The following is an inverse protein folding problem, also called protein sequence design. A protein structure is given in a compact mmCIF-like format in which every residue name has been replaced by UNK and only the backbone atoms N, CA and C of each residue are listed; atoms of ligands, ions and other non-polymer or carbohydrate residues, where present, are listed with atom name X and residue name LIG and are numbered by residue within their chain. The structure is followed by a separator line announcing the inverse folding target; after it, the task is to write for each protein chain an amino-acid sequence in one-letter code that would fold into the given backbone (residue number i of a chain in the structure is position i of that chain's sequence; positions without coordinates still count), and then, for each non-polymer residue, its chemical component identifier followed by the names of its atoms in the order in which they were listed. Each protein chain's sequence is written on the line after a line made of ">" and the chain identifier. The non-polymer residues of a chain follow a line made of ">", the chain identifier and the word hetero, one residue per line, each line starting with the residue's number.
data_IF_334594148845
#
_entry.id   IF_334594148845
#
_cell.length_a   1.000
_cell.length_b   1.000
_cell.length_c   1.000
_cell.angle_alpha   90.00
_cell.angle_beta   90.00
_cell.angle_gamma   90.00
#
_symmetry.space_group_name_H-M   'P 1'
#
loop_
_entity.id
_entity.type
_entity.pdbx_description
1 polymer ?
#
# COMPACT_ATOMS: atom_id res chain seq x y z
N UNK A 1 16.48 30.09 28.27
CA UNK A 1 16.18 28.53 27.81
C UNK A 1 15.48 29.15 26.67
N UNK A 2 15.69 28.51 25.41
CA UNK A 2 14.59 28.80 24.30
C UNK A 2 12.92 27.81 24.00
N UNK A 3 12.64 28.45 23.86
CA UNK A 3 11.76 27.89 23.74
C UNK A 3 11.29 26.37 23.04
N UNK A 4 12.15 26.17 22.27
CA UNK A 4 12.33 24.88 21.48
C UNK A 4 12.82 24.11 22.39
N UNK A 5 13.91 24.23 22.94
CA UNK A 5 14.06 23.31 23.92
C UNK A 5 13.25 22.68 25.46
N UNK A 6 12.40 23.79 26.05
CA UNK A 6 11.70 23.97 26.87
C UNK A 6 10.64 22.62 26.37
N UNK A 7 10.11 22.63 25.11
CA UNK A 7 9.11 21.83 24.56
C UNK A 7 9.33 20.31 24.26
N UNK A 8 10.61 20.28 23.99
CA UNK A 8 11.46 19.09 23.95
C UNK A 8 11.49 18.30 24.88
N UNK A 9 11.81 19.32 26.04
CA UNK A 9 12.34 19.00 27.64
C UNK A 9 10.40 18.25 27.76
N UNK A 10 9.83 19.04 27.65
CA UNK A 10 8.26 18.59 28.27
C UNK A 10 7.93 17.12 27.40
N UNK A 11 7.63 17.48 26.34
CA UNK A 11 7.54 15.71 25.28
C UNK A 11 8.29 14.76 26.08
N UNK A 12 9.62 14.81 26.12
CA UNK A 12 10.89 14.12 26.38
C UNK A 12 9.98 13.26 28.37
N UNK A 13 9.42 14.36 29.00
CA UNK A 13 8.61 13.93 30.41
C UNK A 13 7.74 13.20 30.53
N UNK A 14 7.20 13.40 29.08
CA UNK A 14 5.14 12.90 28.80
C UNK A 14 5.55 11.86 28.40
N UNK A 15 6.59 11.51 27.55
CA UNK A 15 7.23 10.29 27.19
C UNK A 15 7.95 8.98 28.35
N UNK A 16 8.12 9.73 29.06
CA UNK A 16 8.81 8.68 30.44
C UNK A 16 8.08 8.44 31.46
N UNK A 17 6.95 9.46 31.60
CA UNK A 17 5.88 9.40 33.00
C UNK A 17 4.96 8.47 32.12
N UNK A 18 4.43 8.69 30.83
CA UNK A 18 3.47 7.93 30.56
C UNK A 18 3.94 6.37 29.87
N UNK A 19 4.99 6.05 30.14
CA UNK A 19 5.55 4.32 29.70
C UNK A 19 5.61 3.51 30.69
N UNK A 20 5.06 4.22 32.54
CA UNK A 20 4.75 3.54 33.15
C UNK A 20 3.60 3.11 34.13
N UNK A 21 2.57 3.73 33.52
CA UNK A 21 1.69 3.14 34.00
C UNK A 21 0.37 2.83 32.91
N UNK A 22 0.79 2.16 31.76
CA UNK A 22 0.17 1.62 30.56
C UNK A 22 0.19 1.27 29.29
N UNK A 23 1.34 0.03 29.97
CA UNK A 23 2.39 -0.53 29.11
C UNK A 23 2.31 -0.95 28.06
N UNK A 24 1.00 -1.38 27.30
CA UNK A 24 0.83 -2.27 26.12
C UNK A 24 -0.36 -1.82 25.27
N UNK A 25 -1.29 -0.96 25.26
CA UNK A 25 -2.31 -1.06 24.83
C UNK A 25 -2.18 0.68 23.61
N UNK A 26 -1.60 1.66 24.62
CA UNK A 26 -1.56 2.28 23.76
C UNK A 26 -0.49 3.19 23.19
N UNK A 27 0.98 2.51 23.16
CA UNK A 27 2.02 2.88 22.84
C UNK A 27 1.83 2.91 21.18
N UNK A 28 1.21 2.37 20.49
CA UNK A 28 1.56 2.36 18.71
C UNK A 28 0.73 4.05 19.02
N UNK A 29 -0.51 3.71 19.42
CA UNK A 29 -1.60 5.06 18.82
C UNK A 29 -0.58 6.57 19.52
N UNK A 30 -0.12 6.58 20.87
CA UNK A 30 0.57 8.14 21.11
C UNK A 30 2.01 7.89 20.66
N UNK A 31 2.72 6.37 19.63
CA UNK A 31 3.99 6.75 19.44
C UNK A 31 3.73 7.61 17.83
N UNK A 32 2.65 7.05 17.05
CA UNK A 32 1.83 7.85 15.78
C UNK A 32 1.67 9.38 15.82
N UNK A 33 0.92 9.75 17.00
CA UNK A 33 0.54 11.18 17.47
C UNK A 33 1.62 11.80 17.52
N UNK A 34 2.67 11.27 18.08
CA UNK A 34 3.98 11.84 18.75
C UNK A 34 4.65 12.08 17.11
N UNK A 35 4.59 11.06 16.59
CA UNK A 35 5.39 11.17 15.00
C UNK A 35 4.88 12.62 14.34
N UNK A 36 3.24 12.54 14.24
CA UNK A 36 2.38 13.56 13.47
C UNK A 36 2.95 14.60 13.77
N UNK A 37 3.36 15.00 15.46
CA UNK A 37 3.27 15.92 16.19
C UNK A 37 4.60 16.56 16.24
N UNK A 38 5.56 15.53 16.16
CA UNK A 38 7.07 15.62 16.08
C UNK A 38 7.28 16.27 14.81
N UNK A 39 6.91 15.84 13.62
CA UNK A 39 7.03 16.04 12.23
C UNK A 39 6.16 17.49 11.51
N UNK A 40 5.28 17.73 12.45
CA UNK A 40 4.84 19.00 12.30
C UNK A 40 5.52 20.40 12.83
N UNK A 41 6.07 19.97 14.29
CA UNK A 41 6.64 20.90 14.86
C UNK A 41 8.27 21.22 14.78
N UNK A 42 8.42 20.43 13.85
CA UNK A 42 10.41 20.32 13.79
C UNK A 42 10.66 21.27 12.06
N UNK A 43 9.35 21.34 11.24
CA UNK A 43 9.08 22.28 10.52
C UNK A 43 9.50 21.51 8.84
N UNK A 44 10.10 20.53 9.35
CA UNK A 44 10.24 19.44 8.23
C UNK A 44 8.74 19.52 7.73
N UNK A 45 8.30 20.09 6.54
CA UNK A 45 7.77 20.15 5.71
C UNK A 45 7.93 18.40 5.13
N UNK A 46 7.14 17.10 5.72
CA UNK A 46 6.93 16.44 5.01
C UNK A 46 6.73 16.77 3.21
N UNK A 47 8.08 17.07 2.45
CA UNK A 47 8.03 17.86 1.33
C UNK A 47 6.88 16.63 0.82
N UNK A 48 5.60 16.97 0.78
CA UNK A 48 4.86 16.27 -0.67
C UNK A 48 5.56 15.68 -1.44
N UNK A 49 5.79 14.22 -1.45
CA UNK A 49 6.52 13.88 -2.55
C UNK A 49 5.72 14.51 -3.84
N UNK A 50 6.63 14.81 -4.56
CA UNK A 50 6.52 16.01 -5.44
C UNK A 50 5.33 15.53 -6.10
N UNK A 51 4.32 16.26 -6.51
CA UNK A 51 2.77 16.17 -6.70
C UNK A 51 2.51 14.64 -8.14
N UNK A 52 1.46 14.34 -7.77
CA UNK A 52 1.02 12.98 -8.74
C UNK A 52 2.05 11.77 -9.17
N UNK A 53 2.86 11.10 -8.07
CA UNK A 53 3.57 10.38 -8.35
C UNK A 53 2.67 8.91 -8.06
N UNK A 54 2.60 7.93 -8.73
CA UNK A 54 1.77 6.95 -8.72
C UNK A 54 2.54 5.92 -7.31
N UNK A 55 1.45 6.08 -6.28
CA UNK A 55 2.14 5.07 -5.41
C UNK A 55 0.85 3.72 -4.95
N UNK A 56 2.05 2.50 -4.61
CA UNK A 56 1.52 1.56 -3.61
C UNK A 56 0.52 0.77 -5.19
N UNK A 57 1.52 0.73 -6.62
CA UNK A 57 0.67 0.11 -7.32
C UNK A 57 0.90 -1.22 -7.57
N UNK A 58 -0.34 -2.16 -7.90
CA UNK A 58 -0.89 -3.15 -7.13
C UNK A 58 -1.34 -3.86 -8.30
N UNK A 59 -1.43 -5.55 -8.76
CA UNK A 59 -2.23 -6.23 -9.22
C UNK A 59 -3.14 -6.71 -8.11
N UNK A 60 -4.13 -6.67 -8.62
CA UNK A 60 -5.03 -7.58 -7.53
C UNK A 60 -5.72 -8.65 -8.75
N UNK A 61 -5.97 -9.96 -8.00
CA UNK A 61 -6.36 -11.09 -8.14
C UNK A 61 -8.16 -10.45 -9.19
N UNK A 62 -8.40 -11.07 -10.37
CA UNK A 62 -9.50 -11.04 -10.84
C UNK A 62 -10.27 -12.27 -10.96
N UNK A 63 -11.09 -12.03 -11.52
CA UNK A 63 -12.09 -13.46 -11.87
C UNK A 63 -11.46 -14.33 -12.64
N UNK A 64 -11.15 -13.48 -13.78
CA UNK A 64 -10.04 -14.57 -14.81
C UNK A 64 -8.87 -13.81 -15.04
N UNK A 65 -7.64 -14.18 -14.40
CA UNK A 65 -6.62 -13.96 -14.34
C UNK A 65 -5.80 -14.34 -15.51
N UNK A 66 -6.32 -15.29 -16.81
CA UNK A 66 -5.72 -15.87 -17.99
C UNK A 66 -5.83 -14.95 -18.90
N UNK A 67 -7.03 -13.79 -18.81
CA UNK A 67 -7.11 -13.32 -19.58
C UNK A 67 -7.63 -11.81 -19.28
N UNK A 68 -7.50 -11.10 -18.15
CA UNK A 68 -7.33 -10.32 -17.59
C UNK A 68 -6.82 -9.88 -15.65
N UNK A 69 -6.74 -8.87 -15.82
CA UNK A 69 -5.93 -8.21 -14.52
C UNK A 69 -6.66 -6.54 -13.86
N UNK A 70 -6.76 -6.78 -13.12
CA UNK A 70 -6.74 -5.44 -12.36
C UNK A 70 -5.80 -4.50 -11.47
N UNK A 71 -5.29 -3.81 -12.01
CA UNK A 71 -4.38 -2.81 -11.40
C UNK A 71 -5.08 -1.91 -10.67
N UNK A 72 -4.37 -1.39 -9.68
CA UNK A 72 -4.70 -0.50 -8.45
C UNK A 72 -3.53 0.45 -8.38
N UNK A 73 -3.97 2.19 -8.01
CA UNK A 73 -2.40 2.69 -7.05
C UNK A 73 -2.89 4.02 -6.78
N UNK A 74 -2.51 4.23 -6.18
CA UNK A 74 -2.80 6.00 -5.31
C UNK A 74 -2.32 6.84 -5.47
N UNK A 75 -2.65 8.06 -5.69
CA UNK A 75 -2.03 9.80 -5.75
C UNK A 75 -2.52 10.19 -4.23
N UNK A 76 -1.70 11.36 -3.85
CA UNK A 76 -2.02 12.66 -2.89
C UNK A 76 -2.87 13.33 -3.41
N UNK A 77 -3.09 13.59 -4.51
CA UNK A 77 -3.91 14.67 -5.48
C UNK A 77 -4.66 14.06 -6.18
N UNK A 78 -6.13 14.93 -6.59
CA UNK A 78 -7.11 14.79 -7.77
C UNK A 78 -6.88 14.65 -9.18
N UNK A 79 -6.20 13.60 -9.46
CA UNK A 79 -5.36 13.71 -10.78
C UNK A 79 -6.20 13.61 -12.26
N UNK A 80 -6.60 14.82 -12.93
CA UNK A 80 -7.50 14.05 -14.30
C UNK A 80 -6.85 13.20 -14.92
N UNK A 81 -7.28 12.65 -15.92
CA UNK A 81 -6.80 11.59 -17.10
C UNK A 81 -5.94 10.45 -16.70
N UNK A 82 -5.97 9.69 -15.25
CA UNK A 82 -5.25 8.55 -14.91
C UNK A 82 -5.11 7.42 -15.85
N UNK A 83 -4.60 7.03 -16.44
CA UNK A 83 -4.54 5.86 -17.45
C UNK A 83 -3.30 4.85 -16.77
N UNK A 84 -3.18 3.92 -17.35
CA UNK A 84 -2.55 2.48 -17.47
C UNK A 84 -2.19 2.44 -19.13
N UNK A 85 -0.91 2.17 -19.12
CA UNK A 85 0.02 2.29 -20.52
C UNK A 85 0.11 0.59 -20.00
N UNK A 86 -0.04 -0.53 -21.51
CA UNK A 86 0.53 -1.96 -21.21
C UNK A 86 1.14 -2.17 -22.94
N UNK A 87 2.00 -3.42 -22.70
CA UNK A 87 2.22 -3.87 -24.35
C UNK A 87 2.77 -5.06 -23.68
N UNK A 88 2.72 -6.25 -24.93
CA UNK A 88 3.66 -7.38 -24.70
C UNK A 88 4.75 -7.00 -24.57
N UNK A 89 5.54 -7.73 -23.60
CA UNK A 89 6.73 -7.58 -23.10
C UNK A 89 8.28 -8.03 -24.28
N UNK A 90 8.61 -6.64 -24.74
CA UNK A 90 9.85 -6.51 -25.69
C UNK A 90 9.01 -5.84 -26.50
N UNK A 91 7.70 -5.57 -26.98
CA UNK A 91 7.18 -4.72 -27.69
C UNK A 91 7.46 -3.51 -27.45
N UNK A 92 7.52 -2.80 -28.53
CA UNK A 92 7.02 -1.32 -29.02
C UNK A 92 6.01 -0.33 -28.80
N UNK A 93 4.65 -1.61 -29.41
CA UNK A 93 3.40 -1.00 -29.32
C UNK A 93 2.60 -1.58 -28.19
N UNK A 94 2.49 -0.23 -27.72
CA UNK A 94 1.68 0.44 -26.19
C UNK A 94 0.04 0.68 -26.46
N UNK A 95 -0.35 0.31 -25.72
CA UNK A 95 -1.79 0.20 -25.69
C UNK A 95 -2.30 1.11 -24.29
N UNK A 96 -3.45 2.15 -24.54
CA UNK A 96 -3.62 2.80 -23.40
C UNK A 96 -4.56 2.78 -23.21
N UNK A 97 -5.76 2.36 -22.05
CA UNK A 97 -6.93 2.72 -21.14
C UNK A 97 -6.97 3.41 -20.00
N UNK A 98 -8.22 4.43 -20.18
CA UNK A 98 -8.57 5.32 -18.81
C UNK A 98 -8.80 4.83 -17.30
N UNK A 99 -8.25 4.83 -16.50
CA UNK A 99 -8.47 4.44 -15.03
C UNK A 99 -10.27 4.97 -14.56
N UNK A 100 -10.80 4.24 -13.77
CA UNK A 100 -11.61 5.08 -12.96
C UNK A 100 -11.18 5.33 -11.39
N UNK A 101 -11.67 6.53 -11.40
CA UNK A 101 -11.32 7.13 -9.90
C UNK A 101 -11.82 7.31 -8.79
N UNK A 102 -11.44 7.53 -7.63
CA UNK A 102 -12.58 7.03 -6.24
C UNK A 102 -11.55 7.79 -4.99
N UNK A 103 -12.26 8.65 -5.06
CA UNK A 103 -11.88 9.44 -3.42
C UNK A 103 -12.42 8.85 -2.44
N UNK A 104 -11.19 8.23 -0.98
CA UNK A 104 -11.24 7.90 0.05
C UNK A 104 -10.66 8.43 1.21
N UNK A 105 -11.95 8.55 2.58
CA UNK A 105 -11.42 9.53 3.26
C UNK A 105 -11.05 8.67 5.05
N UNK A 106 -10.57 8.58 5.86
CA UNK A 106 -10.85 7.93 6.60
C UNK A 106 -9.15 8.76 7.51
N UNK A 107 -9.45 8.64 9.30
CA UNK A 107 -8.22 8.79 9.65
C UNK A 107 -7.74 10.16 9.43
N UNK A 108 -8.37 11.04 9.30
CA UNK A 108 -8.36 12.51 8.94
C UNK A 108 -7.44 12.89 7.73
N UNK A 109 -6.93 11.24 6.70
CA UNK A 109 -6.43 11.34 5.31
C UNK A 109 -7.26 11.06 4.44
N UNK A 110 -6.96 12.02 2.86
CA UNK A 110 -7.88 11.85 1.98
C UNK A 110 -6.67 11.35 0.72
N UNK A 111 -7.16 9.97 0.28
CA UNK A 111 -6.95 9.09 -0.94
C UNK A 111 -7.44 9.22 -1.91
N UNK A 112 -6.68 9.45 -2.91
CA UNK A 112 -7.29 9.00 -4.33
C UNK A 112 -6.59 7.60 -4.80
N UNK A 113 -7.54 6.91 -5.15
CA UNK A 113 -7.51 5.55 -5.94
C UNK A 113 -7.64 5.10 -7.14
N UNK A 114 -6.94 4.97 -8.04
CA UNK A 114 -7.28 4.66 -9.46
C UNK A 114 -7.19 3.48 -9.45
N UNK A 115 -7.67 3.03 -10.61
CA UNK A 115 -7.99 1.19 -10.85
C UNK A 115 -8.80 1.02 -12.24
N UNK A 116 -7.84 0.19 -13.25
CA UNK A 116 -7.82 0.34 -14.20
C UNK A 116 -8.30 -1.49 -14.66
N UNK A 117 -8.85 -2.14 -15.27
CA UNK A 117 -8.94 -3.50 -15.73
C UNK A 117 -8.24 -4.07 -17.25
N UNK A 118 -7.16 -4.53 -17.31
CA UNK A 118 -6.81 -4.73 -18.67
C UNK A 118 -7.44 -6.64 -19.13
N UNK A 119 -8.28 -6.25 -20.39
CA UNK A 119 -9.01 -7.34 -20.57
C UNK A 119 -8.88 -7.78 -21.89
N UNK A 120 -9.23 -9.20 -22.38
CA UNK A 120 -8.49 -9.78 -23.87
C UNK A 120 -7.54 -10.54 -23.65
N UNK A 121 -6.46 -9.99 -22.30
CA UNK A 121 -5.37 -10.54 -22.68
C UNK A 121 -4.93 -12.00 -22.85
N UNK A 122 -3.77 -12.60 -23.54
CA UNK A 122 -3.16 -13.58 -23.75
C UNK A 122 -3.15 -14.72 -22.89
N UNK A 123 -3.41 -15.75 -22.43
CA UNK A 123 -2.96 -16.74 -21.33
C UNK A 123 -2.00 -16.84 -21.32
N UNK A 124 -0.84 -17.40 -20.49
CA UNK A 124 0.13 -17.62 -20.52
C UNK A 124 1.14 -16.54 -20.89
N UNK A 125 0.83 -15.09 -20.72
CA UNK A 125 1.98 -14.55 -21.78
C UNK A 125 1.89 -13.95 -20.91
N UNK A 126 3.16 -12.59 -21.41
CA UNK A 126 3.86 -12.05 -20.50
C UNK A 126 3.94 -10.61 -21.06
N UNK A 127 3.46 -9.46 -20.01
CA UNK A 127 3.16 -8.12 -20.58
C UNK A 127 3.95 -7.11 -19.78
N UNK A 128 4.40 -6.02 -20.09
CA UNK A 128 4.78 -5.17 -19.04
C UNK A 128 3.66 -3.99 -19.37
N UNK A 129 3.36 -3.11 -17.98
CA UNK A 129 2.62 -2.08 -18.02
C UNK A 129 3.07 -1.05 -17.26
N UNK A 130 2.40 -0.04 -16.78
CA UNK A 130 2.96 1.14 -16.41
C UNK A 130 1.90 1.94 -16.18
N UNK A 131 1.52 3.00 -15.14
CA UNK A 131 0.54 3.99 -14.51
C UNK A 131 0.93 5.08 -14.65
N UNK A 132 0.17 6.16 -15.14
CA UNK A 132 -0.05 7.33 -14.90
C UNK A 132 -0.91 8.53 -15.21
N UNK A 133 -0.42 9.66 -15.67
CA UNK A 133 -1.47 10.75 -15.57
C UNK A 133 -0.93 11.82 -16.84
N UNK A 134 -2.27 12.02 -17.38
CA UNK A 134 -2.20 12.89 -18.85
C UNK A 134 -1.65 12.17 -19.78
N UNK A 135 -0.12 12.83 -20.76
CA UNK A 135 0.14 13.10 -21.95
C UNK A 135 1.45 11.95 -21.45
N UNK A 136 2.66 13.05 -20.13
CA UNK A 136 3.66 12.56 -20.51
C UNK A 136 4.11 12.17 -18.78
N UNK A 137 3.34 11.88 -17.72
CA UNK A 137 3.76 11.49 -16.37
C UNK A 137 3.39 9.94 -15.98
N UNK A 138 4.36 9.03 -16.10
CA UNK A 138 4.60 7.38 -16.41
C UNK A 138 5.15 7.20 -15.07
N UNK A 139 5.25 6.12 -14.40
CA UNK A 139 5.62 5.25 -13.73
C UNK A 139 6.67 4.54 -14.28
N UNK A 140 7.51 3.87 -13.86
CA UNK A 140 8.36 2.56 -14.16
C UNK A 140 7.63 1.69 -15.00
N UNK A 141 8.01 0.79 -16.08
CA UNK A 141 7.36 -0.35 -16.69
C UNK A 141 7.15 -1.17 -15.81
N UNK A 142 6.28 -2.17 -15.40
CA UNK A 142 6.12 -3.63 -14.46
C UNK A 142 5.70 -4.87 -15.08
N UNK A 143 6.13 -5.38 -14.55
CA UNK A 143 6.10 -7.04 -15.33
C UNK A 143 4.44 -7.50 -14.97
N UNK A 144 3.80 -8.39 -15.86
CA UNK A 144 2.41 -8.89 -15.64
C UNK A 144 2.41 -10.06 -16.42
N UNK A 145 2.42 -11.26 -15.61
CA UNK A 145 2.22 -12.71 -16.26
C UNK A 145 0.68 -12.91 -16.22
N UNK A 146 0.10 -13.35 -17.30
CA UNK A 146 -1.44 -13.72 -17.03
C UNK A 146 -1.25 -15.42 -16.92
N UNK A 147 -1.88 -16.11 -16.32
CA UNK A 147 -2.42 -17.11 -15.94
C UNK A 147 -2.47 -17.98 -17.03
N UNK A 148 -1.63 -19.52 -17.08
CA UNK A 148 -2.21 -20.50 -17.76
C UNK A 148 -1.23 -21.48 -17.56
N UNK A 149 -0.56 -21.15 -16.80
CA UNK A 149 0.31 -22.66 -15.99
C UNK A 149 -0.10 -23.88 -15.66
N UNK A 150 -0.12 -25.15 -15.78
CA UNK A 150 -0.59 -26.35 -15.05
C UNK A 150 0.24 -26.03 -13.20
N UNK A 151 1.12 -25.70 -13.42
CA UNK A 151 1.99 -25.37 -11.54
C UNK A 151 2.75 -24.13 -11.59
N UNK A 152 2.33 -23.49 -10.31
CA UNK A 152 2.79 -21.90 -10.24
C UNK A 152 3.56 -22.04 -8.83
N UNK A 153 4.22 -21.30 -8.18
CA UNK A 153 4.68 -21.07 -7.16
C UNK A 153 3.62 -20.02 -6.52
N UNK A 154 3.44 -20.08 -4.86
CA UNK A 154 2.10 -19.21 -4.31
C UNK A 154 2.91 -18.83 -3.15
N UNK A 155 3.18 -17.52 -2.83
CA UNK A 155 3.20 -17.27 -1.15
C UNK A 155 2.46 -16.31 -0.72
N UNK A 156 2.63 -17.33 0.59
CA UNK A 156 1.29 -16.98 1.37
C UNK A 156 1.28 -16.59 2.64
N UNK A 157 0.71 -15.50 3.27
CA UNK A 157 1.75 -14.91 4.91
C UNK A 157 0.18 -14.57 5.49
N UNK A 158 0.74 -15.37 6.96
CA UNK A 158 -0.83 -14.97 7.57
C UNK A 158 -0.01 -13.60 8.64
N UNK A 159 -0.80 -13.15 9.21
CA UNK A 159 -0.75 -11.99 10.18
C UNK A 159 0.32 -10.92 10.16
N UNK A 160 0.54 -9.92 9.64
CA UNK A 160 1.83 -9.39 8.58
C UNK A 160 1.50 -7.82 9.78
N UNK A 161 0.57 -7.68 11.00
CA UNK A 161 0.00 -6.60 11.59
C UNK A 161 1.59 -6.35 12.96
N UNK A 162 1.70 -4.89 12.84
CA UNK A 162 2.91 -4.53 13.34
C UNK A 162 2.67 -3.35 13.91
N UNK A 163 3.04 -2.36 14.79
CA UNK A 163 4.08 -1.46 15.33
C UNK A 163 4.86 -1.00 14.46
N UNK A 164 5.67 -1.57 14.25
CA UNK A 164 6.95 -1.54 13.00
C UNK A 164 7.01 -2.66 12.16
N UNK A 165 6.61 -2.52 10.79
CA UNK A 165 6.81 -2.84 9.54
C UNK A 165 7.99 -3.25 8.83
N UNK A 166 9.32 -3.02 9.78
CA UNK A 166 10.26 -3.05 9.11
C UNK A 166 11.15 -4.61 8.88
N UNK A 167 10.98 -5.16 9.99
CA UNK A 167 10.68 -6.80 9.66
C UNK A 167 9.73 -7.34 8.58
N UNK A 168 8.44 -6.91 8.54
CA UNK A 168 7.63 -7.63 7.13
C UNK A 168 8.39 -7.41 6.32
N UNK A 169 8.79 -5.89 5.59
CA UNK A 169 9.51 -5.62 4.69
C UNK A 169 10.45 -6.70 4.42
N UNK A 170 11.43 -6.43 5.30
CA UNK A 170 12.49 -8.04 5.18
C UNK A 170 11.84 -9.04 4.63
N UNK A 171 10.97 -9.37 5.40
CA UNK A 171 10.62 -10.85 5.24
C UNK A 171 9.97 -11.18 3.68
N UNK A 172 9.30 -9.73 3.26
CA UNK A 172 8.70 -10.20 1.66
C UNK A 172 9.58 -9.52 0.97
N UNK A 173 10.91 -8.71 1.06
CA UNK A 173 11.89 -9.09 0.61
C UNK A 173 12.57 -10.68 -0.07
N UNK A 174 13.03 -10.64 1.08
CA UNK A 174 13.77 -12.19 1.02
C UNK A 174 13.04 -13.00 0.52
N UNK A 175 11.79 -13.08 0.94
CA UNK A 175 10.77 -14.29 0.11
C UNK A 175 10.71 -13.78 -1.57
N UNK A 176 10.58 -13.00 -1.53
CA UNK A 176 10.23 -12.31 -3.19
C UNK A 176 11.34 -12.77 -3.74
N UNK A 177 12.70 -12.73 -3.63
CA UNK A 177 13.99 -13.00 -3.79
C UNK A 177 14.49 -14.59 -3.94
N UNK A 178 14.14 -15.08 -3.05
CA UNK A 178 13.92 -16.66 -3.27
C UNK A 178 13.05 -17.21 -3.72
N UNK A 179 11.87 -16.59 -3.97
CA UNK A 179 11.31 -17.60 -4.84
C UNK A 179 10.86 -16.25 -5.92
N UNK A 180 11.77 -16.35 -7.18
CA UNK A 180 11.50 -15.72 -8.74
C UNK A 180 10.67 -16.08 -9.57
N UNK A 181 9.84 -17.21 -9.07
CA UNK A 181 8.82 -17.83 -10.05
C UNK A 181 7.26 -17.80 -9.16
N UNK A 182 7.16 -16.84 -8.28
CA UNK A 182 5.39 -16.29 -7.80
C UNK A 182 5.10 -15.68 -8.42
N UNK A 183 3.70 -16.41 -8.99
CA UNK A 183 2.71 -16.29 -9.59
C UNK A 183 1.53 -15.38 -9.40
N UNK A 184 1.30 -15.76 -7.52
CA UNK A 184 0.33 -15.32 -6.60
C UNK A 184 1.10 -14.85 -5.00
N UNK A 185 0.29 -14.29 -5.13
CA UNK A 185 0.56 -13.30 -3.26
C UNK A 185 -0.67 -13.41 -2.75
N UNK A 186 -0.74 -14.37 -1.70
CA UNK A 186 -1.90 -14.30 -1.09
C UNK A 186 -1.39 -13.81 0.45
N UNK A 187 -2.23 -12.65 1.26
CA UNK A 187 -2.12 -12.69 2.98
C UNK A 187 -3.37 -12.66 3.32
N UNK A 188 -3.73 -13.93 4.53
CA UNK A 188 -4.66 -14.56 5.32
C UNK A 188 -4.98 -13.33 6.26
N UNK A 189 -5.52 -11.95 6.14
CA UNK A 189 -5.43 -11.23 7.36
C UNK A 189 -4.62 -10.62 7.98
N UNK A 190 -5.59 -9.62 8.79
CA UNK A 190 -4.53 -9.29 9.92
C UNK A 190 -3.21 -8.10 9.29
N UNK A 191 -3.39 -7.58 7.86
CA UNK A 191 -2.45 -6.86 7.60
C UNK A 191 -2.08 -5.93 8.00
N UNK A 192 -2.89 -5.23 8.91
CA UNK A 192 -2.87 -4.34 9.88
C UNK A 192 -2.68 -4.01 11.13
N UNK A 193 -2.08 -3.70 12.18
CA UNK A 193 -2.45 -3.65 13.69
C UNK A 193 -3.99 -2.66 13.91
N UNK A 194 -4.37 -1.96 13.41
CA UNK A 194 -5.62 -1.13 13.66
C UNK A 194 -6.06 -0.95 11.86
N UNK A 195 -7.03 -1.43 11.66
CA UNK A 195 -8.06 -0.92 10.49
C UNK A 195 -8.31 0.38 10.42
N UNK A 196 -8.58 1.13 10.70
CA UNK A 196 -8.72 2.53 10.94
C UNK A 196 -7.19 3.86 10.97
N UNK A 197 -6.25 3.08 11.03
CA UNK A 197 -5.06 3.75 10.75
C UNK A 197 -4.43 4.13 9.28
N UNK A 198 -4.10 5.26 8.74
CA UNK A 198 -3.65 5.08 7.44
C UNK A 198 -3.03 5.01 7.65
N UNK A 199 -1.82 5.80 8.65
CA UNK A 199 -0.43 5.16 8.96
C UNK A 199 0.13 3.88 8.35
N UNK A 200 -0.66 2.78 9.13
CA UNK A 200 -0.65 1.51 8.79
C UNK A 200 -0.62 0.84 7.55
N UNK A 201 -1.63 1.00 7.27
CA UNK A 201 -1.67 0.87 5.85
C UNK A 201 -0.61 1.65 4.97
N UNK A 202 -0.73 2.68 4.76
CA UNK A 202 0.26 3.56 4.04
C UNK A 202 1.65 2.43 3.78
N UNK A 203 2.38 2.17 5.46
CA UNK A 203 3.42 1.48 5.61
C UNK A 203 3.23 -0.27 4.89
N UNK A 204 2.31 -0.67 5.14
CA UNK A 204 2.06 -2.06 4.80
C UNK A 204 1.70 -2.38 3.26
N UNK A 205 1.23 -1.05 2.62
CA UNK A 205 0.80 -1.20 0.83
C UNK A 205 2.73 -0.69 0.41
N UNK A 206 3.81 -0.44 1.19
CA UNK A 206 4.97 0.33 0.67
C UNK A 206 5.89 -1.05 0.68
N UNK A 207 5.63 -1.98 2.22
CA UNK A 207 6.45 -2.91 2.46
C UNK A 207 6.09 -4.34 1.34
N UNK A 208 4.50 -4.29 1.04
CA UNK A 208 4.52 -5.50 0.19
C UNK A 208 4.82 -4.93 -1.70
N UNK A 209 5.64 -3.50 -1.72
CA UNK A 209 5.67 -3.10 -3.29
C UNK A 209 6.49 -4.01 -4.04
N UNK A 210 7.59 -4.49 -3.23
CA UNK A 210 8.91 -5.50 -4.26
C UNK A 210 7.93 -6.29 -4.90
N UNK A 211 6.62 -7.11 -4.61
CA UNK A 211 6.15 -8.27 -5.10
C UNK A 211 4.71 -7.27 -5.85
N UNK A 212 3.72 -6.64 -4.92
CA UNK A 212 2.55 -6.37 -5.71
C UNK A 212 2.26 -5.59 -6.69
N UNK A 213 3.31 -5.24 -7.14
CA UNK A 213 3.51 -4.40 -8.69
C UNK A 213 3.51 -5.27 -9.73
N UNK A 214 4.40 -6.51 -9.51
CA UNK A 214 4.67 -7.61 -10.74
C UNK A 214 4.21 -9.10 -9.91
N UNK A 215 3.15 -9.30 -8.88
CA UNK A 215 2.58 -10.23 -9.29
C UNK A 215 1.30 -9.87 -8.30
N UNK A 216 0.60 -11.00 -8.98
CA UNK A 216 -1.07 -10.38 -8.48
C UNK A 216 -1.17 -10.86 -6.65
N UNK A 217 -1.84 -9.99 -6.25
CA UNK A 217 -2.29 -10.12 -4.62
C UNK A 217 -3.77 -10.31 -4.45
N UNK A 218 -3.90 -11.23 -3.69
CA UNK A 218 -4.98 -11.75 -2.99
C UNK A 218 -5.14 -11.70 -1.41
N UNK A 219 -5.83 -10.84 -0.87
CA UNK A 219 -6.04 -10.72 0.59
C UNK A 219 -7.34 -11.08 0.75
N UNK A 220 -7.27 -11.35 2.25
CA UNK A 220 -8.55 -11.81 3.16
C UNK A 220 -8.67 -10.78 4.21
N UNK A 221 -10.09 -10.84 4.81
CA UNK A 221 -9.94 -10.11 5.57
C UNK A 221 -9.67 -10.28 6.87
N UNK A 222 -9.11 -9.78 7.85
CA UNK A 222 -9.12 -10.51 9.30
C UNK A 222 -9.87 -9.46 10.31
N UNK A 223 -9.29 -9.76 11.92
CA UNK A 223 -10.40 -8.80 12.93
C UNK A 223 -9.35 -7.43 12.95
N UNK A 224 -8.08 -7.23 12.74
CA UNK A 224 -7.80 -6.01 12.83
C UNK A 224 -7.44 -5.17 12.01
N UNK A 225 -8.12 -5.39 10.67
CA UNK A 225 -8.85 -4.24 9.64
C UNK A 225 -10.10 -3.60 10.21
N UNK A 226 -11.11 -4.49 11.19
CA UNK A 226 -11.97 -4.08 11.68
C UNK A 226 -11.93 -2.99 12.94
N UNK A 227 -10.83 -2.91 13.60
CA UNK A 227 -10.47 -2.39 14.92
C UNK A 227 -10.71 -0.29 14.74
N UNK A 228 -11.26 0.27 15.52
CA UNK A 228 -10.87 1.83 15.46
C UNK A 228 -9.97 2.20 16.16
N UNK A 229 -9.39 3.19 16.16
CA UNK A 229 -8.42 4.09 17.00
C UNK A 229 -8.22 3.55 18.40
N UNK A 230 -9.90 3.49 18.65
CA UNK A 230 -9.98 3.39 20.48
C UNK A 230 -10.14 1.36 20.52
N UNK A 231 -10.16 0.85 19.30
CA UNK A 231 -10.24 -0.53 19.41
C UNK A 231 -11.42 -1.51 19.36
N UNK A 232 -12.34 -0.22 19.10
CA UNK A 232 -13.58 -1.13 18.91
C UNK A 232 -13.80 -1.26 17.77
N UNK A 233 -14.85 -2.08 17.38
CA UNK A 233 -15.21 -2.96 16.08
C UNK A 233 -15.76 -1.76 15.31
N UNK A 234 -15.31 -1.57 13.95
CA UNK A 234 -16.39 -0.74 12.86
C UNK A 234 -16.02 -1.80 11.49
N UNK A 235 -16.96 -1.11 10.33
CA UNK A 235 -16.56 -1.91 9.28
C UNK A 235 -15.48 -1.86 8.50
N UNK A 236 -14.96 -2.53 7.61
CA UNK A 236 -13.68 -2.14 7.80
C UNK A 236 -13.42 -1.56 6.40
N UNK A 237 -13.59 -0.42 6.44
CA UNK A 237 -13.31 0.75 5.59
C UNK A 237 -11.99 1.05 4.63
N UNK A 238 -11.09 0.76 5.32
CA UNK A 238 -9.65 0.98 4.87
C UNK A 238 -9.52 -0.10 4.00
N UNK A 239 -9.65 -1.26 4.29
CA UNK A 239 -9.80 -2.58 3.32
C UNK A 239 -10.77 -2.98 2.48
N UNK A 240 -11.77 -2.36 2.23
CA UNK A 240 -12.69 -2.52 0.98
C UNK A 240 -12.72 -1.18 0.10
N UNK A 241 -11.37 -0.25 0.32
CA UNK A 241 -11.13 0.59 -0.66
C UNK A 241 -9.53 0.79 -1.31
N UNK A 242 -8.81 0.12 -0.07
CA UNK A 242 -7.46 -0.04 -0.85
C UNK A 242 -7.49 -1.60 -1.28
#
# INVERSE_FOLDING_TARGET
>A
MNKKRLIISLLAIITVVGATVGSYVYRDTIYSRIARTAAVVSGQEIKPLLDSESRYIRQIVAQDNSTSRTIMWQSDSSEADAVIEYRLAGSENTQTIGATDKVFTDDGSTTYIHEATLTGLTPKTKYEYRVGYGSDRRSDWYSLETAGASVYDVLIYPDSQSGDYSQWEEIVKDSAHRNPRTALYISLGDLVDNGEQDYQWRTWLNSIRPLSANVPLATTLGNHEMYTLDWKMREPYAYLNY
#
